data_IF_195865647728
#
_entry.id   IF_195865647728
#
_cell.length_a   1.000
_cell.length_b   1.000
_cell.length_c   1.000
_cell.angle_alpha   90.00
_cell.angle_beta   90.00
_cell.angle_gamma   90.00
#
_symmetry.space_group_name_H-M   'P 1'
#
loop_
_entity.id
_entity.type
_entity.pdbx_description
1 polymer ?
#
# COMPACT_ATOMS: atom_id res chain seq x y z
N UNK A 1 -30.13 -11.78 -39.69
CA UNK A 1 -30.09 -11.43 -38.02
C UNK A 1 -28.82 -11.44 -37.70
N UNK A 2 -28.36 -10.69 -36.76
CA UNK A 2 -26.95 -10.94 -35.88
C UNK A 2 -25.60 -11.09 -36.42
N UNK A 3 -25.17 -9.64 -36.12
CA UNK A 3 -24.01 -8.69 -36.51
C UNK A 3 -23.36 -9.26 -34.73
N UNK A 4 -22.19 -10.07 -35.05
CA UNK A 4 -21.55 -10.14 -33.63
C UNK A 4 -20.67 -8.80 -33.94
N UNK A 5 -20.43 -8.05 -33.29
CA UNK A 5 -19.80 -6.64 -32.78
C UNK A 5 -19.48 -7.17 -31.57
N UNK A 6 -17.87 -7.40 -31.77
CA UNK A 6 -17.14 -8.07 -30.09
C UNK A 6 -16.40 -6.81 -30.14
N UNK A 7 -16.88 -6.22 -29.29
CA UNK A 7 -16.38 -4.68 -28.48
C UNK A 7 -14.70 -4.26 -28.71
N UNK A 8 -14.34 -3.74 -28.79
CA UNK A 8 -12.91 -3.39 -28.57
C UNK A 8 -12.60 -3.21 -26.89
N UNK A 9 -11.91 -4.33 -26.64
CA UNK A 9 -11.12 -3.53 -25.54
C UNK A 9 -10.23 -2.76 -25.03
N UNK A 10 -10.49 -1.36 -24.69
CA UNK A 10 -9.75 -0.40 -25.43
C UNK A 10 -8.54 -0.76 -24.09
N UNK A 11 -7.51 -0.91 -24.27
CA UNK A 11 -6.05 -1.03 -23.35
C UNK A 11 -6.21 0.78 -23.24
N UNK A 12 -6.58 0.97 -21.86
CA UNK A 12 -6.15 2.14 -21.27
C UNK A 12 -4.54 1.94 -20.67
N UNK A 13 -3.41 2.07 -21.68
CA UNK A 13 -2.51 2.83 -21.71
C UNK A 13 -2.29 4.12 -20.68
N UNK A 14 -2.47 4.05 -19.32
CA UNK A 14 -2.81 4.89 -18.44
C UNK A 14 -0.81 5.24 -18.64
N UNK A 15 -0.23 6.18 -19.67
CA UNK A 15 1.05 6.48 -19.38
C UNK A 15 1.29 8.16 -18.05
N UNK A 16 0.91 6.90 -16.71
CA UNK A 16 1.30 8.43 -15.16
C UNK A 16 2.95 8.90 -16.09
N UNK A 17 3.30 9.47 -16.37
CA UNK A 17 4.48 10.20 -16.27
C UNK A 17 3.94 11.47 -14.42
N UNK A 18 4.59 10.33 -13.12
CA UNK A 18 4.45 11.52 -12.25
C UNK A 18 3.66 11.31 -11.65
N UNK A 19 2.76 10.50 -11.35
CA UNK A 19 1.41 10.87 -10.54
C UNK A 19 1.34 9.96 -9.13
N UNK A 20 1.33 11.46 -8.33
CA UNK A 20 1.84 11.95 -7.15
C UNK A 20 0.65 11.30 -6.45
N UNK A 21 0.97 10.24 -5.29
CA UNK A 21 0.17 9.06 -4.45
C UNK A 21 -0.05 10.34 -3.13
N UNK A 22 -1.15 10.29 -2.57
CA UNK A 22 -1.53 10.50 -1.65
C UNK A 22 -2.02 9.54 -0.56
N UNK A 23 -2.66 8.43 -0.81
CA UNK A 23 -3.26 7.53 -0.63
C UNK A 23 -2.98 6.22 -1.28
N UNK A 24 -2.64 4.80 -0.63
CA UNK A 24 -2.57 3.32 -0.85
C UNK A 24 -4.24 3.16 -0.02
N UNK A 25 -4.78 2.23 -0.98
CA UNK A 25 -6.00 1.30 -0.62
C UNK A 25 -5.36 -0.34 -1.19
N UNK A 26 -5.11 -0.72 0.68
CA UNK A 26 -4.66 -2.10 0.40
C UNK A 26 -5.46 -3.07 0.71
N UNK A 27 -5.21 -4.58 0.32
CA UNK A 27 -6.16 -5.67 0.69
C UNK A 27 -4.85 -6.68 0.55
N UNK A 28 -5.72 -7.27 2.02
CA UNK A 28 -4.23 -8.65 1.84
C UNK A 28 -3.96 -9.23 0.34
N UNK A 29 -2.86 -9.98 0.73
CA UNK A 29 -2.40 -10.26 -1.16
C UNK A 29 -2.55 -11.81 -1.21
N UNK A 30 -3.13 -12.47 -0.40
CA UNK A 30 -3.14 -14.19 -0.57
C UNK A 30 -4.56 -14.55 0.41
N UNK A 31 -5.20 -15.84 -0.48
CA UNK A 31 -6.73 -16.02 0.59
C UNK A 31 -6.48 -16.30 1.62
N UNK A 32 -5.89 -16.38 2.83
CA UNK A 32 -6.04 -16.99 3.43
C UNK A 32 -5.48 -16.19 5.10
N UNK A 33 -5.38 -14.78 4.42
CA UNK A 33 -4.86 -14.23 5.44
C UNK A 33 -6.02 -12.88 5.14
N UNK A 34 -7.67 -13.25 5.54
CA UNK A 34 -8.76 -12.44 6.06
C UNK A 34 -8.96 -11.63 5.06
N UNK A 35 -8.97 -11.73 4.23
CA UNK A 35 -9.59 -11.60 2.56
C UNK A 35 -10.71 -10.25 2.36
N UNK A 36 -11.66 -10.12 3.79
CA UNK A 36 -12.11 -8.64 3.69
C UNK A 36 -11.29 -7.74 4.40
N UNK A 37 -10.16 -7.60 4.82
CA UNK A 37 -9.50 -6.75 5.38
C UNK A 37 -9.22 -5.14 4.27
N UNK A 38 -9.77 -4.32 4.65
CA UNK A 38 -9.37 -3.09 4.03
C UNK A 38 -8.34 -2.21 4.53
N UNK A 39 -6.84 -2.15 4.06
CA UNK A 39 -6.35 -1.09 4.69
C UNK A 39 -5.85 0.19 4.04
N UNK A 40 -6.20 1.44 4.80
CA UNK A 40 -5.40 2.65 4.24
C UNK A 40 -4.28 3.07 3.92
N UNK A 41 -3.49 3.43 3.78
CA UNK A 41 -2.12 4.15 4.18
C UNK A 41 -2.65 5.55 3.51
N UNK A 42 -2.63 6.67 4.08
CA UNK A 42 -3.07 7.97 4.04
C UNK A 42 -1.93 8.94 4.24
N UNK A 43 -0.73 9.53 2.92
CA UNK A 43 0.53 10.50 3.56
C UNK A 43 0.51 11.43 3.81
N UNK A 44 0.69 12.06 4.28
CA UNK A 44 0.15 13.48 4.79
C UNK A 44 0.82 14.49 4.08
N UNK A 45 1.64 14.41 3.06
CA UNK A 45 1.93 14.72 1.49
C UNK A 45 1.85 14.03 0.70
N UNK A 46 1.22 14.04 -0.25
CA UNK A 46 1.83 13.64 -1.88
C UNK A 46 2.93 13.20 -2.27
N UNK A 47 3.37 11.67 -2.63
CA UNK A 47 4.45 11.43 -2.74
C UNK A 47 5.07 10.62 -4.73
N UNK A 48 6.08 11.27 -4.88
CA UNK A 48 6.50 10.31 -5.87
C UNK A 48 6.89 9.13 -5.93
N UNK A 49 6.41 7.81 -6.89
CA UNK A 49 6.49 6.72 -6.65
C UNK A 49 7.87 6.29 -6.83
N UNK A 50 8.20 6.96 -8.08
CA UNK A 50 10.05 6.84 -8.19
C UNK A 50 11.16 7.65 -6.98
N UNK A 51 10.22 8.33 -6.35
CA UNK A 51 11.08 9.37 -5.88
C UNK A 51 10.12 9.52 -4.02
N UNK A 52 9.90 9.16 -3.46
CA UNK A 52 8.98 9.39 -2.15
C UNK A 52 9.00 9.86 -1.09
N UNK A 53 10.53 10.61 -1.05
CA UNK A 53 11.50 11.36 -0.23
C UNK A 53 12.15 12.46 -0.16
N UNK A 54 11.36 13.24 -1.78
CA UNK A 54 11.84 14.58 -1.90
C UNK A 54 11.14 15.80 -0.81
N UNK A 55 12.40 16.16 -0.40
CA UNK A 55 12.79 17.00 0.43
C UNK A 55 11.89 16.73 2.22
N UNK A 56 11.73 15.23 2.31
CA UNK A 56 12.46 14.78 3.92
C UNK A 56 12.16 12.94 3.98
N UNK A 57 13.49 13.06 4.75
CA UNK A 57 13.64 11.26 4.51
C UNK A 57 12.36 10.67 5.65
N UNK A 58 11.61 11.45 6.35
CA UNK A 58 10.50 11.06 7.35
C UNK A 58 9.21 11.39 6.71
N UNK A 59 8.62 10.30 5.93
CA UNK A 59 7.14 10.88 5.68
C UNK A 59 6.06 10.51 6.64
N UNK A 60 5.33 11.24 7.24
CA UNK A 60 4.24 10.91 7.94
C UNK A 60 2.82 10.18 7.17
N UNK A 61 2.15 9.48 7.84
CA UNK A 61 0.90 8.75 7.32
C UNK A 61 0.07 8.73 8.38
N UNK A 62 -1.03 8.30 8.21
CA UNK A 62 -2.18 7.68 8.61
C UNK A 62 -2.78 5.99 8.26
N UNK A 63 -2.35 5.49 9.19
CA UNK A 63 -2.68 4.06 8.80
C UNK A 63 -4.23 4.07 9.16
N UNK A 64 -5.08 3.10 8.20
CA UNK A 64 -6.77 2.66 8.68
C UNK A 64 -6.60 0.97 8.39
N UNK A 65 -6.91 0.65 9.21
CA UNK A 65 -7.13 -0.95 8.92
C UNK A 65 -8.76 -1.34 9.40
N UNK A 66 -9.48 -1.62 8.81
CA UNK A 66 -11.05 -2.13 8.46
C UNK A 66 -11.25 -3.91 8.54
N UNK A 67 -11.43 -3.92 9.34
CA UNK A 67 -12.03 -5.53 9.46
C UNK A 67 -13.74 -5.71 9.37
N UNK A 68 -13.60 -6.02 7.93
CA UNK A 68 -15.32 -6.58 7.55
C UNK A 68 -15.92 -7.67 8.69
N UNK A 69 -15.25 -8.52 8.78
CA UNK A 69 -16.08 -9.73 9.34
C UNK A 69 -16.20 -8.75 10.68
N UNK A 70 -15.23 -8.15 11.67
CA UNK A 70 -16.23 -7.89 12.98
C UNK A 70 -16.51 -5.93 12.91
N UNK A 71 -16.94 -5.74 12.03
CA UNK A 71 -17.05 -4.26 11.92
C UNK A 71 -16.10 -3.34 12.31
N UNK A 72 -14.66 -3.72 12.91
CA UNK A 72 -13.78 -2.98 13.81
C UNK A 72 -13.17 -2.19 12.62
N UNK A 73 -12.51 -1.03 13.15
CA UNK A 73 -11.32 -0.09 12.39
C UNK A 73 -10.34 0.12 13.16
N UNK A 74 -9.38 -0.19 13.28
CA UNK A 74 -8.18 0.25 13.77
C UNK A 74 -7.71 1.46 13.01
N UNK A 75 -7.05 2.49 13.69
CA UNK A 75 -6.30 3.78 13.40
C UNK A 75 -5.25 3.76 14.17
N UNK A 76 -4.43 4.71 13.16
CA UNK A 76 -2.82 5.47 13.59
C UNK A 76 -2.89 6.89 13.17
N UNK A 77 -2.42 7.61 13.37
CA UNK A 77 -2.31 8.84 12.75
C UNK A 77 -0.77 9.05 12.80
N UNK A 78 0.08 8.42 14.33
CA UNK A 78 1.30 8.54 14.09
C UNK A 78 2.04 7.47 13.34
N UNK A 79 2.14 7.56 11.91
CA UNK A 79 2.83 6.47 11.53
C UNK A 79 3.89 6.92 10.75
N UNK A 80 5.12 6.53 10.76
CA UNK A 80 6.03 7.43 9.94
C UNK A 80 6.99 6.26 8.87
N UNK A 81 7.09 6.72 7.97
CA UNK A 81 7.52 5.89 6.27
C UNK A 81 9.22 6.70 5.95
N UNK A 82 9.81 5.37 5.81
CA UNK A 82 11.55 6.54 5.50
C UNK A 82 11.59 5.35 4.22
N UNK A 83 12.95 5.41 3.27
CA UNK A 83 13.59 4.64 2.47
C UNK A 83 13.62 3.34 3.45
N UNK A 84 14.19 2.21 2.87
CA UNK A 84 14.16 0.81 3.22
C UNK A 84 15.75 1.17 3.12
N UNK A 85 16.40 1.01 2.17
CA UNK A 85 17.63 1.60 1.59
C UNK A 85 18.22 3.08 1.62
N UNK A 86 19.02 3.39 1.01
CA UNK A 86 20.03 4.99 1.24
C UNK A 86 18.76 5.46 0.22
N UNK A 87 19.10 6.69 -0.13
CA UNK A 87 17.85 7.94 -0.55
C UNK A 87 17.53 7.64 -2.10
N UNK A 88 18.16 6.54 -2.76
CA UNK A 88 17.39 6.17 -3.92
C UNK A 88 16.27 5.25 -3.90
N UNK A 89 16.14 4.60 -3.01
CA UNK A 89 15.24 2.80 -2.52
C UNK A 89 13.96 4.28 -2.69
N UNK A 90 12.52 3.60 -3.63
CA UNK A 90 11.71 3.83 -3.58
C UNK A 90 10.53 3.39 -2.54
N UNK A 91 11.31 1.92 -2.16
CA UNK A 91 10.62 1.05 -0.99
C UNK A 91 10.84 1.87 0.42
N UNK A 92 9.63 1.65 0.77
CA UNK A 92 8.83 2.48 1.80
C UNK A 92 8.94 1.49 3.00
N UNK A 93 9.73 1.70 4.28
CA UNK A 93 9.25 1.03 5.41
C UNK A 93 9.05 1.98 6.75
N UNK A 94 8.38 1.60 7.68
CA UNK A 94 8.06 2.28 8.66
C UNK A 94 7.03 1.69 10.07
N UNK A 95 6.74 2.42 10.99
CA UNK A 95 5.85 1.81 11.69
C UNK A 95 5.17 2.61 12.51
N UNK A 96 4.84 2.62 13.42
CA UNK A 96 4.40 3.54 15.14
C UNK A 96 4.46 2.86 16.38
N UNK A 97 5.19 3.23 16.57
CA UNK A 97 5.34 2.77 18.57
C UNK A 97 5.94 1.71 18.75
N UNK A 98 6.40 1.15 17.76
CA UNK A 98 6.77 -0.09 17.89
C UNK A 98 5.60 -1.41 18.16
N UNK A 99 4.59 -1.32 17.78
CA UNK A 99 3.49 -1.69 17.37
C UNK A 99 2.97 -2.05 15.92
N UNK A 100 2.91 -1.00 15.09
CA UNK A 100 3.17 -1.16 13.56
C UNK A 100 4.10 -1.35 13.21
N UNK A 101 4.39 -2.29 12.27
CA UNK A 101 5.30 -2.32 11.17
C UNK A 101 4.83 -2.55 9.61
N UNK A 102 5.33 -1.49 8.66
CA UNK A 102 4.78 -1.73 7.39
C UNK A 102 6.01 -1.38 6.40
N UNK A 103 5.87 -2.03 5.63
CA UNK A 103 6.22 -2.25 4.42
C UNK A 103 5.68 -1.96 3.18
N UNK A 104 5.88 -0.59 2.60
CA UNK A 104 5.09 -0.82 0.92
C UNK A 104 6.21 -0.40 -0.12
N UNK A 105 6.44 -1.28 -1.24
CA UNK A 105 7.31 -0.84 -2.36
C UNK A 105 6.42 -0.91 -4.34
N UNK A 106 6.66 0.30 -4.73
CA UNK A 106 5.99 0.63 -5.70
C UNK A 106 5.95 -0.84 -6.54
N UNK A 107 5.53 -0.73 -7.46
CA UNK A 107 5.26 -2.15 -8.97
C UNK A 107 6.02 -1.22 -10.09
N UNK A 108 7.12 -1.77 -10.06
CA UNK A 108 7.56 -1.07 -11.20
C UNK A 108 7.91 -2.22 -12.61
N UNK A 109 7.41 -1.59 -13.86
CA UNK A 109 7.63 -2.05 -15.01
C UNK A 109 8.77 -1.52 -16.26
N UNK A 110 9.94 -1.80 -16.32
CA UNK A 110 10.77 -1.49 -17.02
C UNK A 110 11.16 0.29 -16.57
N UNK A 111 11.35 0.61 -15.37
CA UNK A 111 11.57 1.79 -14.25
C UNK A 111 10.31 2.44 -14.73
N UNK A 112 9.18 2.33 -15.40
CA UNK A 112 7.95 3.05 -14.88
C UNK A 112 6.52 2.51 -13.97
N UNK A 113 6.23 3.36 -12.97
CA UNK A 113 5.16 3.50 -11.93
C UNK A 113 4.24 2.62 -12.55
N UNK A 114 3.28 1.44 -12.10
CA UNK A 114 2.58 0.48 -13.22
C UNK A 114 1.01 0.86 -11.74
N UNK A 115 1.02 1.71 -11.12
CA UNK A 115 -0.14 2.44 -10.58
C UNK A 115 -0.61 1.73 -9.04
N UNK A 116 0.58 0.50 -8.92
CA UNK A 116 -0.02 -0.10 -7.69
C UNK A 116 1.38 -0.17 -6.80
N UNK A 117 1.33 -0.85 -5.64
CA UNK A 117 2.15 -1.18 -4.16
C UNK A 117 2.06 -2.95 -3.94
N UNK A 118 2.92 -2.89 -3.25
CA UNK A 118 2.78 -4.28 -2.36
C UNK A 118 3.89 -4.48 -1.78
N UNK A 119 3.61 -5.09 -0.36
CA UNK A 119 4.33 -4.73 0.74
C UNK A 119 3.56 -5.93 2.06
N UNK A 120 3.98 -5.83 3.11
CA UNK A 120 4.02 -6.33 4.43
C UNK A 120 3.39 -5.32 5.47
N UNK A 121 2.41 -5.87 6.29
CA UNK A 121 2.03 -4.96 7.40
C UNK A 121 1.64 -6.11 8.48
N UNK A 122 2.35 -5.45 9.80
CA UNK A 122 2.17 -6.76 10.74
C UNK A 122 2.07 -5.22 12.26
N UNK A 123 0.68 -5.26 12.93
CA UNK A 123 0.04 -4.83 13.67
C UNK A 123 0.13 -5.74 15.10
N UNK A 124 0.71 -5.34 15.98
CA UNK A 124 0.71 -5.73 17.37
C UNK A 124 0.44 -4.87 18.05
N UNK A 125 -0.87 -4.25 18.84
CA UNK A 125 -1.07 -3.22 19.35
C UNK A 125 -1.76 -3.85 20.69
N UNK A 126 -0.63 -4.30 21.70
CA UNK A 126 -1.78 -4.72 22.91
C UNK A 126 -2.40 -3.92 23.94
N UNK A 127 -1.89 -2.94 23.66
CA UNK A 127 -2.91 -1.81 24.43
C UNK A 127 -4.68 -1.47 23.81
N UNK A 128 -4.92 -2.05 22.57
CA UNK A 128 -5.80 -1.54 21.49
C UNK A 128 -6.54 -3.06 21.75
N UNK A 129 -5.64 -4.39 21.80
CA UNK A 129 -5.71 -5.66 21.57
C UNK A 129 -5.88 -5.84 20.18
N UNK A 130 -5.48 -4.89 19.36
CA UNK A 130 -5.26 -5.01 18.26
C UNK A 130 -3.48 -5.87 17.17
N UNK A 131 -4.23 -7.46 16.76
CA UNK A 131 -3.36 -7.97 16.34
C UNK A 131 -3.68 -8.48 14.42
N UNK A 132 -2.62 -8.13 14.13
CA UNK A 132 -2.71 -8.28 12.18
C UNK A 132 -1.79 -8.82 11.81
N UNK A 133 -1.26 -9.99 11.17
CA UNK A 133 -0.33 -10.22 10.69
C UNK A 133 -0.43 -10.51 8.96
N UNK A 134 -0.02 -9.63 8.38
CA UNK A 134 -0.66 -9.48 7.15
C UNK A 134 0.97 -9.69 6.06
N UNK A 135 1.70 -10.35 6.37
CA UNK A 135 3.17 -10.21 6.16
C UNK A 135 3.40 -11.52 4.88
N UNK A 136 4.10 -11.28 3.74
CA UNK A 136 3.93 -11.94 2.56
C UNK A 136 5.01 -13.34 2.94
N UNK A 137 4.80 -13.70 2.19
CA UNK A 137 5.93 -14.96 1.64
C UNK A 137 6.77 -14.44 0.68
N UNK A 138 7.87 -15.33 0.15
CA UNK A 138 8.91 -15.25 -0.46
C UNK A 138 8.09 -15.30 -1.96
N UNK A 139 6.56 -15.54 -2.49
CA UNK A 139 6.11 -15.72 -3.70
C UNK A 139 4.77 -14.86 -3.45
N UNK A 140 4.59 -14.58 -2.31
CA UNK A 140 3.39 -13.47 -2.49
C UNK A 140 3.28 -12.39 -1.45
N UNK A 141 3.38 -11.22 -2.04
CA UNK A 141 3.00 -10.26 -0.74
C UNK A 141 2.04 -10.40 0.36
N UNK A 142 2.40 -9.80 1.34
CA UNK A 142 1.30 -9.70 2.22
C UNK A 142 0.14 -8.71 2.29
N UNK A 143 0.44 -7.54 1.65
CA UNK A 143 -0.34 -6.62 1.37
C UNK A 143 -0.43 -6.41 -0.32
N UNK A 144 -1.45 -5.98 -1.36
CA UNK A 144 -1.67 -5.30 -2.27
C UNK A 144 -2.65 -4.30 -2.36
N UNK A 145 -2.11 -3.19 -2.95
CA UNK A 145 -2.35 -1.59 -3.15
C UNK A 145 -2.56 -0.87 -4.47
N UNK A 146 -3.54 -0.12 -4.24
CA UNK A 146 -3.77 0.67 -5.39
C UNK A 146 -3.68 2.00 -5.05
N UNK A 147 -3.16 2.94 -5.98
CA UNK A 147 -3.17 4.39 -5.56
C UNK A 147 -4.52 4.91 -5.57
N UNK A 148 -4.55 5.97 -5.04
CA UNK A 148 -6.31 6.55 -4.68
C UNK A 148 -5.91 8.13 -4.75
#
# INVERSE_FOLDING_TARGET
MKTLLISAFILSLSLNAGAAVSKLVCVPGYEPMRAEAVIEVIFNRAIDPLKPVIGSYNLGAVLKLHDKITGQTYTRSDVVLVPATSMDDVNLRGGAGGMVHIRVSPVLKNGAFMGRYTGDLFINDLDSRNYYNLTGTTQEPGIVCETR
#
